data_IF_566285554576
#
_entry.id   IF_566285554576
#
_cell.length_a   1.000
_cell.length_b   1.000
_cell.length_c   1.000
_cell.angle_alpha   90.00
_cell.angle_beta   90.00
_cell.angle_gamma   90.00
#
_symmetry.space_group_name_H-M   'P 1'
#
loop_
_entity.id
_entity.type
_entity.pdbx_description
1 polymer ?
#
# COMPACT_ATOMS: atom_id res chain seq x y z
N UNK A 1 -13.60 -6.57 14.20
CA UNK A 1 -12.92 -8.11 13.17
C UNK A 1 -13.13 -7.21 11.51
N UNK A 2 -10.87 -7.30 10.70
CA UNK A 2 -11.61 -6.63 9.61
C UNK A 2 -11.30 -8.01 8.89
N UNK A 3 -11.43 -8.01 7.50
CA UNK A 3 -11.41 -9.17 6.43
C UNK A 3 -11.46 -8.31 5.25
N UNK A 4 -10.69 -9.07 4.25
CA UNK A 4 -10.81 -8.16 2.55
C UNK A 4 -11.68 -9.36 1.85
N UNK A 5 -12.11 -8.55 1.11
CA UNK A 5 -13.05 -9.00 0.03
C UNK A 5 -13.12 -8.53 -1.56
N UNK A 6 -13.13 -9.45 -2.75
CA UNK A 6 -12.62 -9.08 -3.78
C UNK A 6 -13.88 -7.96 -4.38
N UNK A 7 -13.88 -6.29 -4.28
CA UNK A 7 -14.75 -5.27 -5.38
C UNK A 7 -15.63 -6.32 -5.88
N UNK A 8 -15.68 -6.63 -6.67
CA UNK A 8 -17.00 -7.21 -6.88
C UNK A 8 -17.97 -8.21 -6.60
N UNK A 9 -17.37 -8.40 -5.51
CA UNK A 9 -18.53 -9.48 -4.55
C UNK A 9 -19.92 -7.85 -4.34
N UNK A 10 -20.55 -8.61 -4.24
CA UNK A 10 -21.97 -7.42 -4.48
C UNK A 10 -22.18 -7.22 -3.05
N UNK A 11 -23.25 -6.14 -2.20
CA UNK A 11 -22.88 -6.17 -1.11
C UNK A 11 -23.88 -6.97 -0.30
N UNK A 12 -24.91 -7.49 -0.71
CA UNK A 12 -25.93 -8.46 -0.58
C UNK A 12 -25.16 -9.66 0.18
N UNK A 13 -24.37 -10.21 -0.99
CA UNK A 13 -23.44 -11.29 -0.74
C UNK A 13 -22.50 -11.13 0.72
N UNK A 14 -21.78 -10.05 0.70
CA UNK A 14 -21.11 -9.65 1.86
C UNK A 14 -22.03 -9.43 3.65
N UNK A 15 -23.57 -8.84 3.21
CA UNK A 15 -24.32 -8.46 4.27
C UNK A 15 -24.88 -9.95 4.85
N UNK A 16 -24.68 -11.13 3.91
CA UNK A 16 -25.06 -12.41 4.33
C UNK A 16 -24.16 -12.86 4.53
N UNK A 17 -23.49 -13.06 4.71
CA UNK A 17 -21.77 -13.25 4.62
C UNK A 17 -21.06 -13.12 6.25
N UNK A 18 -21.24 -11.62 6.41
CA UNK A 18 -20.45 -11.13 7.79
C UNK A 18 -21.51 -10.21 8.26
N UNK A 19 -22.99 -10.02 8.44
CA UNK A 19 -24.23 -9.31 9.06
C UNK A 19 -24.61 -8.17 8.65
N UNK A 20 -25.52 -7.93 8.75
CA UNK A 20 -26.37 -6.50 7.98
C UNK A 20 -25.66 -5.30 8.36
N UNK A 21 -24.83 -5.13 9.70
CA UNK A 21 -24.44 -4.32 10.18
C UNK A 21 -22.31 -4.42 9.78
N UNK A 22 -21.96 -5.64 8.97
CA UNK A 22 -21.25 -5.03 9.01
C UNK A 22 -20.79 -4.18 7.99
N UNK A 23 -19.20 -3.26 8.03
CA UNK A 23 -19.46 -2.03 6.92
C UNK A 23 -18.19 -2.19 6.15
N UNK A 24 -19.22 -2.03 5.19
CA UNK A 24 -17.90 -2.17 3.21
C UNK A 24 -17.41 -1.10 3.61
N UNK A 25 -15.64 -1.07 3.18
CA UNK A 25 -15.34 0.23 2.70
C UNK A 25 -14.73 -0.20 1.48
N UNK A 26 -14.56 0.24 0.73
CA UNK A 26 -14.20 0.25 -1.06
C UNK A 26 -12.58 0.79 -0.44
N UNK A 27 -11.74 0.47 -0.57
CA UNK A 27 -10.05 1.09 -0.37
C UNK A 27 -9.39 1.02 -2.01
N UNK A 28 -9.80 0.93 -3.21
CA UNK A 28 -9.20 1.22 -4.46
C UNK A 28 -9.28 2.94 -5.11
N UNK A 29 -8.68 2.65 -6.01
CA UNK A 29 -8.19 4.37 -6.69
C UNK A 29 -10.01 4.82 -6.99
N UNK A 30 -10.72 4.18 -6.59
CA UNK A 30 -12.26 4.64 -7.44
C UNK A 30 -13.15 4.45 -6.37
N UNK A 31 -12.71 4.66 -4.87
CA UNK A 31 -13.64 4.51 -3.77
C UNK A 31 -13.81 6.18 -3.66
N UNK A 32 -15.08 6.01 -3.05
CA UNK A 32 -15.74 7.65 -2.65
C UNK A 32 -15.36 7.84 -0.99
N UNK A 33 -15.73 8.93 0.04
CA UNK A 33 -15.95 9.20 0.90
C UNK A 33 -14.72 9.09 1.52
N UNK A 34 -13.22 9.55 0.50
CA UNK A 34 -11.75 10.00 1.01
C UNK A 34 -11.67 8.58 1.36
N UNK A 35 -11.87 7.21 1.12
CA UNK A 35 -11.10 5.87 1.31
C UNK A 35 -9.88 5.89 -0.22
N UNK A 36 -10.46 6.98 -1.20
CA UNK A 36 -9.53 6.40 -1.95
C UNK A 36 -8.39 6.87 -1.72
N UNK A 37 -7.75 7.37 -1.00
CA UNK A 37 -6.48 8.15 0.48
C UNK A 37 -5.69 6.67 0.58
N UNK A 38 -6.31 5.56 0.41
CA UNK A 38 -5.56 4.21 0.96
C UNK A 38 -5.03 3.16 -0.51
N UNK A 39 -5.40 3.92 -1.73
CA UNK A 39 -5.22 3.79 -2.82
C UNK A 39 -3.68 3.90 -3.05
N UNK A 40 -2.57 2.88 -3.48
CA UNK A 40 -1.22 3.41 -3.81
C UNK A 40 -1.33 4.14 -4.83
N UNK A 41 -2.12 4.75 -5.50
CA UNK A 41 -2.48 5.47 -6.62
C UNK A 41 -3.05 6.83 -6.39
N UNK A 42 -3.44 6.99 -5.11
CA UNK A 42 -3.39 8.22 -4.43
C UNK A 42 -2.35 9.17 -4.45
N UNK A 43 -2.55 10.72 -4.87
CA UNK A 43 -0.96 11.77 -4.60
C UNK A 43 -1.39 12.15 -3.79
N UNK A 44 -0.63 11.82 -2.88
CA UNK A 44 -0.34 12.14 -1.32
C UNK A 44 0.83 13.34 -1.48
N UNK A 45 1.53 13.07 -2.34
CA UNK A 45 2.58 13.83 -2.20
C UNK A 45 3.64 14.01 -1.54
N UNK A 46 4.97 14.18 -1.70
CA UNK A 46 6.25 14.44 -0.44
C UNK A 46 6.85 12.98 0.15
N UNK A 47 5.97 11.85 -0.62
CA UNK A 47 6.55 10.28 -0.23
C UNK A 47 8.00 10.18 -0.93
N UNK A 48 8.70 9.92 0.50
CA UNK A 48 10.49 9.88 -0.25
C UNK A 48 10.46 8.43 -1.10
N UNK A 49 11.43 8.84 -1.85
CA UNK A 49 11.55 7.63 -2.88
C UNK A 49 12.80 6.21 -2.03
N UNK A 50 12.48 5.11 -1.52
CA UNK A 50 13.44 4.61 -0.75
C UNK A 50 14.82 4.91 -1.71
N UNK A 51 15.75 4.62 -0.93
CA UNK A 51 17.62 4.62 -1.46
C UNK A 51 17.60 5.34 -2.59
N UNK A 52 16.94 7.00 -2.21
CA UNK A 52 17.39 8.09 -3.40
C UNK A 52 16.66 9.34 -2.47
N UNK A 53 17.92 9.65 -1.74
CA UNK A 53 18.65 11.45 -1.29
C UNK A 53 17.53 11.90 -2.18
N UNK A 54 16.89 12.63 -1.61
CA UNK A 54 16.59 14.09 -2.29
C UNK A 54 15.33 13.80 -3.24
N UNK A 55 15.09 12.29 -3.96
CA UNK A 55 14.14 12.01 -4.38
C UNK A 55 12.72 12.31 -3.70
N UNK A 56 11.49 12.74 -4.17
CA UNK A 56 9.92 12.58 -3.63
C UNK A 56 9.10 11.72 -4.75
N UNK A 57 7.58 11.07 -4.47
CA UNK A 57 6.77 11.23 -5.34
C UNK A 57 6.03 11.70 -5.22
N UNK A 58 4.86 11.55 -5.98
CA UNK A 58 3.81 11.90 -5.79
C UNK A 58 2.72 10.34 -5.21
N UNK A 59 2.53 9.60 -5.56
CA UNK A 59 1.99 8.29 -4.77
C UNK A 59 3.06 7.01 -4.97
N UNK A 60 2.86 6.08 -4.07
CA UNK A 60 3.56 4.49 -3.96
C UNK A 60 3.54 4.04 -5.15
N UNK A 61 2.17 4.00 -6.22
CA UNK A 61 3.05 3.25 -7.32
C UNK A 61 3.27 4.12 -8.87
N UNK A 62 4.15 5.74 -8.32
CA UNK A 62 4.80 6.49 -8.81
C UNK A 62 5.96 5.91 -8.73
N UNK A 63 6.17 5.67 -7.38
CA UNK A 63 7.64 4.96 -6.92
C UNK A 63 7.93 3.59 -7.62
N UNK A 64 6.82 3.24 -7.45
CA UNK A 64 6.79 1.12 -7.83
C UNK A 64 7.12 1.04 -9.70
N UNK A 65 6.45 2.12 -10.21
CA UNK A 65 6.47 2.14 -11.71
C UNK A 65 8.00 2.86 -12.26
N UNK A 66 8.22 3.69 -11.62
CA UNK A 66 9.56 5.14 -11.78
C UNK A 66 10.71 3.91 -11.54
N UNK A 67 10.93 2.83 -10.69
CA UNK A 67 11.84 2.18 -10.33
C UNK A 67 11.90 1.05 -11.31
N UNK A 68 10.75 0.83 -12.31
CA UNK A 68 10.36 -0.38 -13.06
C UNK A 68 11.71 -0.31 -13.95
N UNK A 69 12.66 -1.64 -14.46
CA UNK A 69 13.32 -1.62 -15.41
C UNK A 69 12.63 -2.54 -16.28
N UNK A 70 12.84 -2.51 -17.66
CA UNK A 70 12.52 -3.05 -18.42
C UNK A 70 13.42 -3.61 -19.87
N UNK A 71 13.17 -4.61 -20.79
CA UNK A 71 14.68 -4.84 -21.72
C UNK A 71 14.79 -3.62 -22.55
N UNK A 72 13.83 -2.81 -23.17
CA UNK A 72 13.92 -1.42 -23.92
C UNK A 72 14.15 -0.05 -22.89
N UNK A 73 14.12 -0.45 -21.27
CA UNK A 73 13.76 1.01 -20.97
C UNK A 73 14.67 0.94 -18.91
N UNK A 74 15.13 2.45 -18.58
CA UNK A 74 15.50 1.73 -17.46
C UNK A 74 14.49 2.87 -16.78
N UNK A 75 15.00 2.99 -15.51
CA UNK A 75 14.05 4.00 -14.61
C UNK A 75 13.58 5.15 -15.18
N UNK A 76 12.61 5.52 -14.25
CA UNK A 76 12.18 6.88 -14.99
C UNK A 76 11.26 7.95 -14.26
N UNK A 77 12.40 8.41 -13.73
CA UNK A 77 12.13 9.45 -12.57
C UNK A 77 10.57 10.87 -12.90
N UNK A 78 10.57 10.53 -13.82
CA UNK A 78 9.61 11.54 -14.64
C UNK A 78 7.67 11.14 -13.95
N UNK A 79 8.01 9.89 -13.83
CA UNK A 79 6.83 9.03 -13.27
C UNK A 79 6.81 9.33 -11.78
N UNK A 80 7.24 9.82 -11.21
CA UNK A 80 7.43 10.20 -9.35
C UNK A 80 6.80 11.45 -9.37
N UNK A 81 6.12 12.22 -10.68
CA UNK A 81 5.31 13.43 -10.40
C UNK A 81 4.20 13.65 -10.83
N UNK A 82 3.91 12.11 -11.45
CA UNK A 82 2.30 11.69 -12.12
C UNK A 82 1.44 11.82 -10.44
N UNK A 83 0.95 13.22 -10.71
CA UNK A 83 -0.51 13.57 -9.46
C UNK A 83 -2.34 12.76 -10.09
N UNK A 84 -1.98 12.27 -11.18
CA UNK A 84 -3.23 12.29 -11.99
C UNK A 84 -3.99 10.71 -12.08
N UNK A 85 -3.32 10.16 -11.06
CA UNK A 85 -4.01 8.60 -10.99
C UNK A 85 -4.08 7.91 -12.52
N UNK A 86 -3.44 8.49 -13.21
CA UNK A 86 -3.66 7.76 -14.83
C UNK A 86 -2.25 7.89 -15.73
N UNK A 87 -2.47 6.59 -16.42
CA UNK A 87 -0.85 6.63 -17.35
C UNK A 87 0.17 6.37 -16.55
N UNK A 88 -0.12 5.85 -15.16
CA UNK A 88 0.80 5.69 -14.11
C UNK A 88 1.43 4.15 -14.39
N UNK A 89 1.33 3.27 -15.42
CA UNK A 89 1.65 1.85 -15.28
C UNK A 89 2.33 2.12 -16.55
N UNK A 90 3.55 1.38 -16.91
CA UNK A 90 4.65 1.04 -17.92
C UNK A 90 4.15 -0.41 -18.52
N UNK A 91 3.70 -0.17 -19.51
CA UNK A 91 3.10 -1.69 -19.93
C UNK A 91 4.53 -2.45 -20.83
N UNK A 92 4.52 -3.36 -20.36
CA UNK A 92 4.84 -4.83 -21.28
C UNK A 92 5.10 -4.60 -23.12
N UNK A 93 3.85 -4.13 -23.46
CA UNK A 93 3.76 -3.52 -24.57
C UNK A 93 4.62 -2.76 -25.41
N UNK A 94 4.87 -1.57 -24.26
CA UNK A 94 5.69 -0.50 -25.01
C UNK A 94 7.10 -0.60 -24.64
N UNK A 95 7.54 -1.36 -23.75
CA UNK A 95 8.79 -1.56 -22.77
C UNK A 95 9.64 -2.85 -22.87
N UNK A 96 8.95 -3.97 -23.47
CA UNK A 96 9.09 -5.25 -23.79
C UNK A 96 8.93 -5.88 -21.84
N UNK A 97 10.05 -6.86 -21.73
CA UNK A 97 9.43 -8.24 -20.52
C UNK A 97 9.87 -6.77 -18.86
N UNK A 98 9.67 -6.98 -18.20
CA UNK A 98 10.49 -6.69 -17.09
C UNK A 98 11.58 -7.07 -16.40
N UNK A 99 12.51 -6.55 -16.12
CA UNK A 99 13.51 -6.88 -15.43
C UNK A 99 13.56 -7.44 -14.49
N UNK A 100 13.44 -5.94 -13.11
CA UNK A 100 13.29 -6.07 -12.19
C UNK A 100 12.74 -4.26 -11.80
N UNK A 101 13.39 -4.19 -10.54
CA UNK A 101 13.54 -2.17 -9.95
C UNK A 101 14.84 -2.07 -9.53
N UNK A 102 15.23 -1.32 -9.86
CA UNK A 102 16.26 -0.71 -9.29
C UNK A 102 16.24 -0.31 -8.02
N UNK A 103 16.81 -0.47 -6.71
CA UNK A 103 17.08 0.02 -5.51
C UNK A 103 17.61 1.51 -5.30
N UNK A 104 16.86 2.28 -5.80
CA UNK A 104 16.77 3.49 -5.99
C UNK A 104 17.21 4.53 -7.27
N UNK A 105 16.99 5.79 -6.96
CA UNK A 105 17.48 6.09 -8.01
C UNK A 105 19.17 6.42 -8.17
N UNK A 106 20.02 6.14 -9.33
CA UNK A 106 21.50 6.31 -9.02
C UNK A 106 21.95 4.58 -8.69
N UNK A 107 21.02 3.82 -8.00
CA UNK A 107 21.13 2.13 -7.46
C UNK A 107 21.76 1.16 -8.80
N UNK A 108 22.52 0.77 -8.85
CA UNK A 108 23.35 -0.09 -9.91
C UNK A 108 22.55 -1.66 -9.49
N UNK A 109 22.16 -1.95 -8.22
CA UNK A 109 21.34 -3.10 -7.78
C UNK A 109 19.94 -3.22 -8.32
N UNK A 110 19.65 -3.98 -9.03
CA UNK A 110 18.26 -4.70 -9.73
C UNK A 110 18.06 -5.69 -8.95
N UNK A 111 16.80 -5.28 -8.19
CA UNK A 111 15.86 -6.35 -7.53
C UNK A 111 14.89 -7.32 -8.17
N UNK A 112 14.80 -8.56 -7.49
CA UNK A 112 13.88 -9.14 -7.98
C UNK A 112 12.31 -8.81 -7.81
N UNK A 113 11.53 -9.25 -8.39
CA UNK A 113 10.23 -8.54 -8.38
C UNK A 113 9.48 -8.65 -6.67
N UNK A 114 9.74 -9.83 -6.06
CA UNK A 114 9.63 -10.07 -4.66
C UNK A 114 10.43 -9.10 -3.85
N UNK A 115 11.93 -9.16 -4.13
CA UNK A 115 12.51 -8.40 -2.87
C UNK A 115 12.57 -6.69 -3.25
N UNK A 116 12.22 -6.14 -4.37
CA UNK A 116 11.50 -4.96 -4.86
C UNK A 116 9.98 -4.79 -4.01
N UNK A 117 9.30 -5.81 -3.98
CA UNK A 117 8.04 -5.47 -2.68
C UNK A 117 7.98 -5.21 -1.34
N UNK A 118 9.24 -6.32 -1.06
CA UNK A 118 9.99 -6.12 0.23
C UNK A 118 10.61 -4.86 0.61
N UNK A 119 11.40 -4.31 -0.61
CA UNK A 119 12.52 -3.33 -0.04
C UNK A 119 12.31 -1.80 -0.65
N UNK A 120 10.86 -2.05 -1.49
CA UNK A 120 10.11 -0.49 -2.51
C UNK A 120 9.11 -0.41 -1.79
N UNK A 121 8.05 -1.56 -2.40
CA UNK A 121 6.80 -1.49 -2.13
C UNK A 121 6.06 -1.42 -0.56
N UNK A 122 6.21 -2.37 0.09
CA UNK A 122 5.86 -1.93 1.35
C UNK A 122 6.51 -1.21 2.55
N UNK A 123 8.00 -0.81 2.50
CA UNK A 123 8.55 0.44 3.20
C UNK A 123 7.47 1.42 2.81
N UNK A 124 7.56 2.07 1.76
CA UNK A 124 6.51 3.11 1.08
C UNK A 124 5.65 3.20 1.44
N UNK A 125 5.01 2.47 1.10
CA UNK A 125 3.01 1.88 1.47
C UNK A 125 2.83 2.18 2.95
N UNK A 126 3.95 1.31 3.99
CA UNK A 126 3.88 1.79 5.57
C UNK A 126 4.19 3.05 5.90
N UNK A 127 5.11 3.79 5.24
CA UNK A 127 5.19 5.52 5.23
C UNK A 127 3.91 6.06 4.74
N UNK A 128 3.67 5.78 3.60
CA UNK A 128 1.88 6.64 3.64
C UNK A 128 0.72 6.07 4.92
N UNK A 129 1.21 4.72 4.85
CA UNK A 129 -0.07 4.75 6.21
C UNK A 129 -0.22 5.87 7.26
N UNK A 130 1.33 5.46 7.74
CA UNK A 130 2.34 6.47 8.95
C UNK A 130 1.42 7.99 8.95
N UNK A 131 1.58 8.37 7.61
CA UNK A 131 2.19 10.18 7.39
C UNK A 131 1.08 10.87 7.02
N UNK A 132 0.35 9.99 5.96
CA UNK A 132 -0.72 10.54 5.37
C UNK A 132 -2.66 10.43 5.94
N UNK A 133 -2.13 8.94 6.38
CA UNK A 133 -3.73 8.40 6.58
C UNK A 133 -3.86 7.71 7.87
N UNK A 134 -2.76 7.69 8.36
CA UNK A 134 -2.98 7.68 10.12
C UNK A 134 -4.58 7.61 10.43
N UNK A 135 -5.33 8.86 10.82
CA UNK A 135 -6.15 8.90 10.79
C UNK A 135 -8.06 8.10 9.98
N UNK A 136 -7.46 7.44 8.58
CA UNK A 136 -7.98 6.61 8.64
C UNK A 136 -8.14 5.55 9.12
N UNK A 137 -6.81 4.91 9.43
CA UNK A 137 -6.74 3.44 9.82
C UNK A 137 -7.36 3.44 11.60
N UNK A 138 -7.19 4.60 12.24
CA UNK A 138 -7.88 4.80 13.40
C UNK A 138 -8.72 4.59 13.48
N UNK A 139 -9.62 5.11 12.64
CA UNK A 139 -11.63 5.03 12.06
C UNK A 139 -11.60 3.61 11.52
N UNK A 140 -11.06 3.17 10.87
CA UNK A 140 -11.26 1.33 10.92
C UNK A 140 -11.12 0.63 12.05
N UNK A 141 -9.77 0.96 12.61
CA UNK A 141 -9.37 0.01 13.96
C UNK A 141 -10.59 0.53 14.87
N UNK A 142 -11.42 1.66 15.18
CA UNK A 142 -12.18 1.44 16.05
C UNK A 142 -13.61 0.88 15.77
N UNK A 143 -13.70 0.83 14.16
CA UNK A 143 -15.19 0.59 14.01
C UNK A 143 -15.01 -1.13 14.52
N UNK A 144 -13.19 -1.93 13.77
CA UNK A 144 -13.14 -3.29 13.67
C UNK A 144 -13.68 -3.59 15.47
N UNK A 145 -13.61 -3.00 16.40
CA UNK A 145 -13.81 -3.59 17.76
C UNK A 145 -15.36 -3.97 17.95
N UNK A 146 -16.03 -3.11 17.30
CA UNK A 146 -18.28 -3.65 17.58
C UNK A 146 -18.69 -4.44 16.31
N UNK A 147 -17.58 -3.94 15.29
CA UNK A 147 -18.59 -4.40 13.37
C UNK A 147 -17.04 -5.14 13.23
N UNK A 148 -17.62 -5.78 11.58
CA UNK A 148 -16.82 -6.77 10.83
C UNK A 148 -16.96 -5.26 9.55
N UNK A 149 -15.52 -4.77 9.39
CA UNK A 149 -14.78 -3.85 8.32
C UNK A 149 -14.72 -4.85 7.16
N UNK A 150 -15.09 -4.84 6.04
CA UNK A 150 -14.95 -5.25 4.80
C UNK A 150 -14.07 -4.56 4.20
N UNK A 151 -12.47 -4.77 3.62
CA UNK A 151 -11.69 -4.08 3.10
C UNK A 151 -12.18 -4.40 1.60
N UNK A 152 -12.18 -3.95 1.01
CA UNK A 152 -12.72 -4.38 -0.50
C UNK A 152 -11.89 -4.08 -1.56
N UNK A 153 -10.62 -4.42 -2.22
CA UNK A 153 -9.33 -4.19 -3.25
C UNK A 153 -10.01 -5.40 -4.49
N UNK A 154 -9.57 -5.00 -6.06
CA UNK A 154 -9.46 -6.13 -7.27
C UNK A 154 -8.71 -7.29 -6.50
N UNK A 155 -7.74 -7.48 -5.90
CA UNK A 155 -6.64 -8.32 -5.51
C UNK A 155 -6.44 -8.64 -4.10
N UNK A 156 -6.65 -9.81 -3.40
CA UNK A 156 -6.73 -10.52 -2.16
C UNK A 156 -5.38 -10.99 -1.35
N UNK A 157 -4.27 -11.00 -2.46
CA UNK A 157 -3.22 -11.73 -1.97
C UNK A 157 -2.79 -10.92 -0.89
N UNK A 158 -2.75 -11.54 0.51
CA UNK A 158 -2.00 -11.35 1.04
C UNK A 158 -0.30 -11.87 1.51
N UNK A 159 0.15 -12.77 0.43
CA UNK A 159 0.90 -13.47 0.86
C UNK A 159 2.20 -12.65 -0.35
N UNK A 160 3.55 -12.40 0.76
CA UNK A 160 4.22 -11.20 -0.15
C UNK A 160 5.31 -12.28 -0.61
N UNK A 161 5.41 -13.32 -0.70
CA UNK A 161 6.10 -14.31 -0.99
C UNK A 161 5.57 -15.04 -2.82
N UNK A 162 4.14 -14.39 -2.77
CA UNK A 162 3.52 -15.00 -4.06
C UNK A 162 4.22 -14.43 -5.19
N UNK A 163 4.51 -14.83 -6.26
CA UNK A 163 5.20 -14.05 -7.08
C UNK A 163 3.94 -13.68 -8.37
N UNK A 164 2.83 -14.86 -8.41
CA UNK A 164 2.00 -15.32 -9.58
C UNK A 164 0.85 -14.18 -8.89
N UNK A 165 0.66 -13.49 -8.30
CA UNK A 165 -0.50 -12.14 -8.02
C UNK A 165 -0.12 -10.96 -7.47
N UNK A 166 -0.85 -9.77 -7.61
CA UNK A 166 -0.23 -8.77 -7.11
C UNK A 166 -0.54 -8.88 -5.69
N UNK A 167 0.38 -7.72 -4.76
CA UNK A 167 0.12 -7.88 -3.56
C UNK A 167 -1.00 -6.84 -3.00
N UNK A 168 -2.00 -7.13 -2.74
CA UNK A 168 -3.57 -6.53 -2.28
C UNK A 168 -2.84 -5.19 -1.04
N UNK A 169 -3.26 -3.56 -1.32
CA UNK A 169 -2.88 -2.45 -0.39
C UNK A 169 -3.62 -2.86 0.72
N UNK A 170 -5.09 -3.60 0.01
CA UNK A 170 -5.85 -4.13 1.35
C UNK A 170 -5.58 -4.82 2.82
N UNK A 171 -4.90 -5.69 2.06
CA UNK A 171 -4.39 -6.44 2.90
C UNK A 171 -3.25 -6.20 3.66
N UNK A 172 -2.07 -5.19 3.47
CA UNK A 172 -1.33 -4.00 3.92
C UNK A 172 -2.22 -3.63 5.07
N UNK A 173 -3.57 -2.82 4.47
CA UNK A 173 -4.29 -1.92 5.14
C UNK A 173 -4.44 -2.84 6.48
N UNK A 174 -5.11 -3.97 6.62
CA UNK A 174 -5.53 -4.87 7.64
C UNK A 174 -4.29 -5.14 8.36
N UNK A 175 -3.11 -5.76 7.93
CA UNK A 175 -1.96 -6.07 8.65
C UNK A 175 -1.91 -4.49 9.35
N UNK A 176 -1.56 -3.80 8.62
CA UNK A 176 -1.16 -2.20 9.47
C UNK A 176 -2.20 -1.51 11.03
N UNK A 177 -3.47 -1.99 10.43
CA UNK A 177 -4.18 -2.03 11.40
C UNK A 177 -4.45 -2.52 12.74
N UNK A 178 -4.23 -4.25 12.23
CA UNK A 178 -3.81 -5.42 13.67
C UNK A 178 -2.04 -5.39 14.18
N UNK A 179 -1.74 -4.45 13.78
CA UNK A 179 -0.22 -4.72 14.25
C UNK A 179 0.96 -5.15 13.53
N UNK A 180 0.22 -5.73 12.82
CA UNK A 180 1.34 -6.86 12.29
C UNK A 180 1.68 -6.76 10.89
N UNK A 181 2.28 -5.44 10.47
CA UNK A 181 2.10 -5.25 9.65
C UNK A 181 4.14 -6.01 8.93
N UNK A 182 3.85 -6.87 7.39
CA UNK A 182 5.24 -7.22 7.05
C UNK A 182 6.52 -6.36 6.64
N UNK A 183 6.46 -5.91 7.35
CA UNK A 183 8.32 -4.80 7.40
C UNK A 183 8.99 -5.38 8.49
N UNK A 184 10.24 -5.66 7.95
CA UNK A 184 11.68 -5.95 8.61
C UNK A 184 12.43 -4.55 8.49
N UNK A 185 13.28 -4.05 9.23
CA UNK A 185 13.94 -2.75 9.13
C UNK A 185 15.08 -3.19 8.72
N UNK A 186 16.51 -2.35 7.83
CA UNK A 186 17.15 -2.60 6.90
C UNK A 186 18.46 -3.12 8.01
N UNK A 187 18.27 -3.40 9.46
CA UNK A 187 18.88 -3.79 10.30
C UNK A 187 18.34 -4.75 10.68
N UNK A 188 17.73 -5.91 10.16
CA UNK A 188 17.57 -7.04 10.70
C UNK A 188 16.32 -6.83 11.94
N UNK A 189 15.99 -5.87 12.83
CA UNK A 189 15.15 -5.57 13.64
C UNK A 189 14.09 -5.16 13.53
N UNK A 190 13.26 -6.95 13.79
CA UNK A 190 11.63 -6.54 13.92
C UNK A 190 11.47 -5.09 15.06
N UNK A 191 11.16 -4.51 14.44
CA UNK A 191 10.30 -4.00 15.39
C UNK A 191 8.87 -4.22 15.46
N UNK A 192 8.74 -5.29 16.79
CA UNK A 192 7.42 -5.50 17.20
C UNK A 192 6.74 -3.76 17.63
N UNK A 193 5.26 -3.99 17.06
CA UNK A 193 4.52 -3.21 17.58
C UNK A 193 4.76 -2.09 18.23
N UNK A 194 4.63 -0.63 17.82
CA UNK A 194 4.60 0.36 18.90
C UNK A 194 3.82 0.30 19.87
N UNK A 195 4.55 0.54 20.84
CA UNK A 195 3.54 0.89 22.11
C UNK A 195 3.79 2.40 21.72
N UNK A 196 1.91 2.09 22.38
CA UNK A 196 0.51 3.61 22.18
C UNK A 196 1.57 4.21 23.72
N UNK A 197 1.85 5.28 23.09
CA UNK A 197 1.51 6.34 24.37
C UNK A 197 0.96 6.04 25.31
N UNK A 198 0.72 6.24 26.31
CA UNK A 198 -0.07 6.38 27.86
C UNK A 198 -0.41 7.76 27.77
N UNK A 199 -1.70 8.20 27.65
CA UNK A 199 -2.46 9.30 27.51
C UNK A 199 -2.49 9.51 29.28
N UNK A 200 -1.49 10.34 29.58
CA UNK A 200 -1.48 10.98 30.77
C UNK A 200 -2.93 11.90 30.76
N UNK A 201 -4.32 11.31 31.94
CA UNK A 201 -5.35 11.84 32.20
C UNK A 201 -5.08 12.91 33.02
N UNK A 202 -5.08 14.38 32.41
CA UNK A 202 -4.91 15.37 33.51
C UNK A 202 -6.26 15.47 34.22
N UNK A 203 -6.59 15.31 35.67
CA UNK A 203 -7.61 15.72 36.07
C UNK A 203 -7.71 17.22 36.64
N UNK A 204 -8.77 17.87 35.96
CA UNK A 204 -9.48 19.02 36.74
C UNK A 204 -10.91 19.22 37.18
#
# INVERSE_FOLDING_TARGET
MIVIENKRCKPETLYRKYGADAIIADVTSKAQDGLAKLSPFYPHGGIPVPNSEGYTATCVEAIWQGLKVFETADIDTEMFRNDTMRNIKRTVRRFGKPLGHRYGVGSQELLSYIDARKRIYIPTYRWVLENKVMHIIERLREASRTKTVILLDYDTNADVDNPRKPLSHASLVKAYAEGIYPYEDVDGTVRGSAEVPVQLTFSF
#
